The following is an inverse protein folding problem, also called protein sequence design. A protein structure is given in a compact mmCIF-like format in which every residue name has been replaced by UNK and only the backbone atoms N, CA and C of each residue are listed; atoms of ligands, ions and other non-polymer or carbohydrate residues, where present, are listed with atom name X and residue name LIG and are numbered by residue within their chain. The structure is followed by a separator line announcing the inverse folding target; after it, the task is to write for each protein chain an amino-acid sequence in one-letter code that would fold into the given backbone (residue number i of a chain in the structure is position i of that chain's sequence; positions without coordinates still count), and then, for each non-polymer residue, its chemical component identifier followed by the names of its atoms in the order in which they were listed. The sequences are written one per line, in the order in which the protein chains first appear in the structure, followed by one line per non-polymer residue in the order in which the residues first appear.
data_IF_881676575456
#
_entry.id   IF_881676575456
#
_cell.length_a   1.000
_cell.length_b   1.000
_cell.length_c   1.000
_cell.angle_alpha   90.00
_cell.angle_beta   90.00
_cell.angle_gamma   90.00
#
_symmetry.space_group_name_H-M   'P 1'
#
loop_
_entity.id
_entity.type
_entity.pdbx_description
1 polymer ?
#
# COMPACT_ATOMS: atom_id res chain seq x y z
N UNK A 1 -8.41 23.58 -10.51
CA UNK A 1 -7.48 22.62 -10.13
C UNK A 1 -7.82 21.74 -9.28
N UNK A 2 -8.22 20.79 -9.68
CA UNK A 2 -8.97 19.38 -8.87
C UNK A 2 -7.80 18.77 -7.93
N UNK A 3 -7.42 19.22 -6.68
CA UNK A 3 -7.04 18.04 -5.86
C UNK A 3 -8.35 16.99 -5.25
N UNK A 4 -8.17 16.28 -5.76
CA UNK A 4 -8.69 15.17 -5.55
C UNK A 4 -8.37 14.23 -4.59
N UNK A 5 -8.98 14.41 -3.33
CA UNK A 5 -9.70 13.96 -2.01
C UNK A 5 -8.37 12.89 -1.56
N UNK A 6 -7.94 12.03 -2.22
CA UNK A 6 -6.72 11.35 -1.55
C UNK A 6 -5.37 12.00 -1.10
N UNK A 7 -4.97 12.98 -2.17
CA UNK A 7 -3.88 13.98 -1.42
C UNK A 7 -4.02 13.95 0.09
N UNK A 8 -5.14 14.54 0.30
CA UNK A 8 -5.45 14.69 1.75
C UNK A 8 -5.34 13.80 2.87
N UNK A 9 -5.76 12.47 2.50
CA UNK A 9 -6.07 11.72 3.06
C UNK A 9 -4.38 10.97 4.06
N UNK A 10 -3.15 11.17 3.51
CA UNK A 10 -2.12 11.16 3.92
C UNK A 10 -1.05 12.07 4.56
N UNK A 11 -1.04 12.94 5.16
CA UNK A 11 -0.31 14.26 5.36
C UNK A 11 1.49 13.98 4.89
N UNK A 12 1.95 14.53 4.18
CA UNK A 12 3.13 14.56 4.73
C UNK A 12 4.07 15.12 5.97
N UNK A 13 5.05 14.66 6.54
CA UNK A 13 5.13 14.93 8.05
C UNK A 13 6.29 15.85 7.63
N UNK A 14 6.57 17.22 8.38
CA UNK A 14 7.26 17.90 8.72
C UNK A 14 8.36 17.10 9.82
N UNK A 15 9.66 17.94 9.19
CA UNK A 15 10.56 17.19 9.32
C UNK A 15 11.35 18.42 9.65
N UNK A 16 12.71 18.44 10.36
CA UNK A 16 14.11 19.62 10.53
C UNK A 16 15.29 18.39 10.55
N UNK A 17 15.97 18.51 9.41
CA UNK A 17 17.05 17.82 9.32
C UNK A 17 18.55 18.29 8.58
N UNK A 18 19.46 18.36 9.00
CA UNK A 18 20.76 18.96 8.46
C UNK A 18 20.42 20.29 8.49
N UNK A 19 19.79 21.18 9.44
CA UNK A 19 19.03 22.54 8.98
C UNK A 19 18.25 23.27 8.21
N UNK A 20 17.51 22.05 7.29
CA UNK A 20 16.41 22.24 6.36
C UNK A 20 15.36 21.74 7.14
N UNK A 21 14.07 22.27 7.21
CA UNK A 21 12.78 22.25 6.77
C UNK A 21 12.23 21.02 5.84
N UNK A 22 12.06 19.40 5.78
CA UNK A 22 11.52 18.73 5.06
C UNK A 22 10.37 18.56 5.29
N UNK A 23 9.62 17.54 4.52
CA UNK A 23 8.52 16.87 3.93
C UNK A 23 8.29 15.59 3.77
N UNK A 24 8.21 14.55 4.83
CA UNK A 24 8.77 13.33 4.51
C UNK A 24 7.28 13.13 4.52
N UNK A 25 7.71 12.18 3.00
CA UNK A 25 6.22 11.55 2.41
C UNK A 25 6.40 10.04 2.52
N UNK A 26 5.08 9.88 2.85
CA UNK A 26 4.17 7.66 2.77
C UNK A 26 5.26 7.22 1.25
N UNK A 27 5.88 5.67 1.48
CA UNK A 27 6.34 5.27 0.44
C UNK A 27 5.37 4.58 -0.70
N UNK A 28 5.59 4.95 -1.72
CA UNK A 28 4.26 4.46 -2.96
C UNK A 28 4.70 3.82 -3.41
N UNK A 29 3.75 3.16 -4.46
CA UNK A 29 3.44 1.85 -5.55
C UNK A 29 4.89 1.69 -5.66
N UNK A 30 5.61 2.50 -6.76
CA UNK A 30 6.54 2.20 -7.72
C UNK A 30 7.57 1.79 -6.57
N UNK A 31 7.91 2.18 -5.32
CA UNK A 31 8.76 2.00 -4.46
C UNK A 31 8.76 0.75 -3.82
N UNK A 32 8.31 -0.35 -4.02
CA UNK A 32 7.40 -1.63 -3.60
C UNK A 32 8.87 -2.48 -3.91
N UNK A 33 9.23 -2.66 -5.08
CA UNK A 33 10.38 -3.12 -5.32
C UNK A 33 12.09 -2.66 -4.38
N UNK A 34 12.08 -1.70 -3.92
CA UNK A 34 12.62 -1.43 -2.53
C UNK A 34 12.60 -1.81 -1.38
N UNK A 35 11.15 -1.97 -0.95
CA UNK A 35 10.24 -1.84 0.11
C UNK A 35 10.93 -3.78 0.36
N UNK A 36 10.58 -4.53 -0.63
CA UNK A 36 10.64 -6.08 -0.70
C UNK A 36 12.62 -6.10 -0.74
N UNK A 37 13.28 -5.73 -0.97
CA UNK A 37 14.58 -5.52 -0.45
C UNK A 37 14.81 -5.74 0.64
N UNK A 38 14.30 -4.46 1.11
CA UNK A 38 14.56 -4.34 2.96
C UNK A 38 14.11 -5.46 3.58
N UNK A 39 13.19 -5.52 3.30
CA UNK A 39 12.14 -6.90 3.92
C UNK A 39 12.63 -8.25 3.68
N UNK A 40 13.78 -8.60 2.73
CA UNK A 40 14.70 -9.77 2.99
C UNK A 40 15.58 -9.60 3.73
N UNK A 41 16.35 -8.79 3.38
CA UNK A 41 17.52 -8.09 4.40
C UNK A 41 16.99 -8.50 6.08
N UNK A 42 16.15 -7.94 6.57
CA UNK A 42 15.42 -7.77 7.64
C UNK A 42 15.00 -9.23 7.90
N UNK A 43 14.77 -9.88 7.10
CA UNK A 43 14.44 -11.32 7.27
C UNK A 43 15.80 -12.32 7.93
N UNK A 44 16.76 -11.86 7.08
CA UNK A 44 17.95 -12.40 7.12
C UNK A 44 18.78 -11.94 8.38
N UNK A 45 18.51 -10.56 8.75
CA UNK A 45 19.34 -10.31 9.92
C UNK A 45 18.37 -10.59 10.95
N UNK A 46 17.23 -11.14 11.14
CA UNK A 46 16.56 -11.31 12.45
C UNK A 46 17.22 -13.09 12.45
N UNK A 47 16.82 -13.77 11.00
CA UNK A 47 17.37 -15.01 10.94
C UNK A 47 18.87 -15.25 11.68
N UNK A 48 20.09 -14.52 11.57
CA UNK A 48 21.36 -14.22 11.50
C UNK A 48 21.47 -13.93 12.97
N UNK A 49 20.34 -13.62 13.77
CA UNK A 49 20.73 -13.31 15.17
C UNK A 49 21.08 -11.71 15.40
N UNK A 50 20.52 -10.70 14.35
CA UNK A 50 21.31 -9.56 14.19
C UNK A 50 22.56 -9.16 13.94
N UNK A 51 23.53 -10.40 13.31
CA UNK A 51 24.80 -10.18 13.26
C UNK A 51 25.36 -9.33 12.13
N UNK A 52 24.24 -9.57 11.15
CA UNK A 52 24.95 -9.00 9.90
C UNK A 52 23.55 -8.65 9.40
N UNK A 53 22.88 -7.57 8.74
CA UNK A 53 21.98 -6.84 7.17
C UNK A 53 23.04 -7.26 6.59
N UNK A 54 21.94 -8.12 5.13
CA UNK A 54 22.65 -7.85 3.78
C UNK A 54 23.02 -6.41 3.20
N UNK A 55 24.29 -6.29 2.71
CA UNK A 55 24.67 -5.02 2.03
C UNK A 55 23.68 -4.49 1.39
N UNK A 56 23.05 -5.30 -0.12
CA UNK A 56 22.13 -4.56 -0.95
C UNK A 56 20.88 -4.27 -0.24
N UNK A 57 20.29 -5.02 0.79
CA UNK A 57 19.26 -4.56 1.60
C UNK A 57 19.65 -3.08 2.88
N UNK A 58 20.48 -3.06 2.72
CA UNK A 58 20.61 -1.49 3.64
C UNK A 58 21.22 -0.18 2.36
N UNK A 59 21.26 -1.00 1.33
CA UNK A 59 21.79 0.23 0.15
C UNK A 59 20.17 0.83 -0.02
N UNK A 60 19.47 -0.77 -0.79
CA UNK A 60 17.90 -0.17 -0.55
C UNK A 60 17.07 0.46 0.38
N UNK A 61 17.44 0.41 1.50
CA UNK A 61 16.90 1.00 2.65
C UNK A 61 17.52 2.59 2.85
N UNK A 62 18.55 2.65 2.27
CA UNK A 62 19.37 4.15 2.39
C UNK A 62 18.63 4.84 1.11
N UNK A 63 18.34 4.26 0.01
CA UNK A 63 17.65 5.14 -0.89
C UNK A 63 16.11 5.36 -0.93
N UNK A 64 15.08 4.49 0.11
CA UNK A 64 14.13 4.51 0.43
C UNK A 64 13.93 5.96 1.25
N UNK A 65 14.67 5.99 2.15
CA UNK A 65 15.00 6.86 3.37
C UNK A 65 15.04 8.29 2.46
N UNK A 66 16.05 8.46 1.67
CA UNK A 66 16.41 9.81 0.60
C UNK A 66 15.00 10.02 -0.13
N UNK A 67 14.54 8.64 -1.08
CA UNK A 67 13.21 9.33 -1.34
C UNK A 67 12.01 9.64 -1.19
N UNK A 68 11.56 8.84 0.43
CA UNK A 68 10.79 9.56 1.46
C UNK A 68 11.03 11.29 1.63
N UNK A 69 12.31 11.15 1.98
CA UNK A 69 12.81 12.79 2.35
C UNK A 69 12.73 13.85 0.85
N UNK A 70 12.66 12.93 -0.24
CA UNK A 70 12.72 14.38 -1.11
C UNK A 70 14.27 14.72 -1.65
N UNK A 71 15.10 13.91 -1.59
CA UNK A 71 16.88 14.31 -1.42
C UNK A 71 17.37 13.17 -2.11
N UNK A 72 19.05 13.37 -1.83
CA UNK A 72 19.94 12.79 -2.95
C UNK A 72 20.23 11.51 -1.55
N UNK A 73 21.26 10.42 -2.00
CA UNK A 73 21.83 9.48 -1.30
C UNK A 73 22.85 10.71 -0.73
N UNK A 74 23.89 11.24 -1.16
CA UNK A 74 24.60 11.84 -0.59
C UNK A 74 24.60 13.10 0.46
N UNK A 75 23.12 13.43 0.08
CA UNK A 75 22.39 14.15 1.14
C UNK A 75 22.41 13.88 2.65
N UNK A 76 21.57 12.48 2.31
CA UNK A 76 21.30 11.21 3.62
C UNK A 76 22.65 11.09 4.13
N UNK A 77 23.63 10.48 3.57
CA UNK A 77 25.12 10.05 4.30
C UNK A 77 25.79 11.63 4.48
N UNK A 78 25.62 12.71 4.39
CA UNK A 78 26.23 13.89 5.00
C UNK A 78 24.89 14.50 6.43
N UNK A 79 24.64 13.48 6.84
CA UNK A 79 23.37 14.22 7.65
C UNK A 79 23.86 13.89 8.87
N UNK A 80 24.09 14.36 9.63
CA UNK A 80 24.09 13.83 11.48
C UNK A 80 23.74 12.96 12.12
N UNK A 81 24.25 12.12 12.34
CA UNK A 81 23.88 10.63 12.83
C UNK A 81 22.27 10.69 13.69
N UNK A 82 22.15 11.97 14.64
CA UNK A 82 20.98 12.15 15.10
C UNK A 82 20.14 12.42 14.64
N UNK A 83 20.06 12.68 13.38
CA UNK A 83 19.10 14.01 12.93
C UNK A 83 18.72 12.09 11.26
N UNK A 84 19.49 11.51 11.13
CA UNK A 84 19.73 10.21 10.16
C UNK A 84 18.71 9.19 11.51
N UNK A 85 19.09 8.97 12.07
CA UNK A 85 18.27 8.48 13.27
C UNK A 85 16.62 8.64 13.37
N UNK A 86 16.61 9.91 13.36
CA UNK A 86 14.79 10.30 13.28
C UNK A 86 14.29 10.38 11.97
N UNK A 87 14.88 10.36 10.74
CA UNK A 87 14.43 10.14 9.67
C UNK A 87 13.89 9.21 9.31
N UNK A 88 15.18 7.83 9.80
CA UNK A 88 14.74 6.59 9.80
C UNK A 88 13.40 5.87 10.75
N UNK A 89 13.42 6.50 12.06
CA UNK A 89 12.32 5.77 12.48
C UNK A 89 10.82 6.93 12.01
N UNK A 90 10.83 7.91 11.45
CA UNK A 90 9.76 8.48 11.20
C UNK A 90 9.56 8.07 9.78
N UNK A 91 10.56 7.63 8.96
CA UNK A 91 10.13 6.67 7.66
C UNK A 91 8.98 5.31 7.94
N UNK A 92 9.41 4.68 8.97
CA UNK A 92 9.33 3.50 9.54
C UNK A 92 8.22 3.68 10.59
N UNK A 93 7.71 4.85 10.96
CA UNK A 93 6.26 5.37 11.90
C UNK A 93 5.24 5.16 10.97
N UNK A 94 5.52 6.57 9.66
CA UNK A 94 4.57 6.91 8.39
C UNK A 94 3.99 5.38 7.78
N UNK A 95 4.92 4.20 7.29
CA UNK A 95 5.00 3.53 6.73
C UNK A 95 4.76 1.90 7.80
N UNK A 96 4.19 1.92 9.24
CA UNK A 96 4.11 1.11 10.18
C UNK A 96 3.50 0.25 9.23
N UNK A 97 2.56 -0.24 8.89
CA UNK A 97 1.72 -0.95 8.23
C UNK A 97 2.06 -2.04 7.41
N UNK A 98 3.43 -1.22 6.32
CA UNK A 98 4.58 -1.94 5.68
C UNK A 98 5.33 -3.16 6.58
N UNK A 99 5.99 -2.48 7.64
CA UNK A 99 6.52 -3.25 8.59
C UNK A 99 6.49 -4.28 9.30
N UNK A 100 5.11 -3.65 9.87
CA UNK A 100 4.53 -4.41 11.34
C UNK A 100 3.62 -5.52 11.34
N UNK A 101 4.77 -6.58 11.18
CA UNK A 101 3.99 -8.06 10.91
C UNK A 101 3.01 -8.85 12.06
N UNK A 102 2.20 -8.04 12.92
CA UNK A 102 1.21 -8.18 13.62
C UNK A 102 -0.03 -6.88 13.07
N UNK A 103 0.25 -6.25 12.10
CA UNK A 103 -0.85 -5.46 11.11
C UNK A 103 -1.73 -6.61 10.77
N UNK A 104 -3.05 -6.31 11.31
CA UNK A 104 -4.20 -7.65 10.78
C UNK A 104 -4.38 -7.75 9.37
N UNK A 105 -3.37 -8.97 9.34
CA UNK A 105 -3.64 -9.32 7.59
C UNK A 105 -4.70 -10.58 7.80
N UNK A 106 -5.85 -9.97 7.65
CA UNK A 106 -6.92 -10.64 7.55
C UNK A 106 -6.75 -11.95 7.10
N UNK A 107 -6.45 -13.12 7.49
CA UNK A 107 -6.51 -14.40 6.75
C UNK A 107 -7.13 -15.08 6.26
N UNK A 108 -6.81 -15.03 4.47
CA UNK A 108 -7.37 -15.54 3.14
C UNK A 108 -8.01 -14.88 2.86
N UNK A 109 -7.01 -13.12 2.99
CA UNK A 109 -7.58 -12.21 1.50
C UNK A 109 -6.09 -11.78 1.41
N UNK A 110 -5.16 -12.86 0.31
CA UNK A 110 -4.31 -12.60 -0.65
C UNK A 110 -5.23 -11.37 -1.50
N UNK A 111 -4.03 -10.32 -1.26
CA UNK A 111 -4.26 -9.50 -1.54
C UNK A 111 -3.76 -8.90 -3.50
N UNK A 112 -4.49 -9.10 -4.37
CA UNK A 112 -4.72 -9.64 -5.48
C UNK A 112 -4.14 -8.42 -6.43
N UNK A 113 -3.04 -7.76 -6.16
CA UNK A 113 -2.33 -6.85 -6.97
C UNK A 113 -2.84 -6.60 -8.35
N UNK A 114 -2.89 -8.16 -9.05
CA UNK A 114 -3.16 -7.62 -10.74
C UNK A 114 -4.60 -7.36 -10.58
N UNK A 115 -5.65 -7.75 -10.09
CA UNK A 115 -7.31 -7.28 -10.12
C UNK A 115 -7.34 -6.02 -9.49
N UNK A 116 -6.22 -5.37 -8.69
CA UNK A 116 -6.11 -3.86 -7.93
C UNK A 116 -6.02 -3.01 -8.96
N UNK A 117 -5.06 -3.19 -9.72
CA UNK A 117 -4.68 -2.21 -10.68
C UNK A 117 -5.71 -2.61 -12.12
N UNK A 118 -6.21 -3.86 -12.66
CA UNK A 118 -7.18 -3.43 -13.46
C UNK A 118 -8.24 -2.47 -12.86
N UNK A 119 -8.80 -2.73 -11.67
CA UNK A 119 -9.56 -1.93 -11.13
C UNK A 119 -9.47 -0.88 -10.78
N UNK A 120 -8.18 -0.48 -11.16
CA UNK A 120 -8.10 1.65 -10.66
C UNK A 120 -7.95 1.97 -12.53
N UNK A 121 -7.78 0.82 -13.06
CA UNK A 121 -7.08 1.26 -14.70
C UNK A 121 -8.29 1.44 -14.98
N UNK A 122 -9.41 0.70 -15.07
CA UNK A 122 -11.37 0.78 -15.05
C UNK A 122 -11.76 1.98 -14.33
N UNK A 123 -11.31 2.41 -13.58
CA UNK A 123 -12.19 3.52 -12.77
C UNK A 123 -11.31 4.86 -13.69
N UNK A 124 -10.41 4.82 -14.29
CA UNK A 124 -9.87 5.75 -15.00
C UNK A 124 -8.80 6.70 -14.64
N UNK A 125 -7.67 5.58 -13.57
CA UNK A 125 -6.69 6.51 -13.50
C UNK A 125 -5.18 5.82 -14.38
N UNK A 126 -4.75 6.85 -14.72
CA UNK A 126 -3.29 6.49 -15.83
C UNK A 126 -2.51 6.14 -14.81
N UNK A 127 -1.44 5.20 -15.50
CA UNK A 127 -0.40 4.04 -14.91
C UNK A 127 0.32 5.24 -14.33
N UNK A 128 0.48 6.31 -14.69
CA UNK A 128 1.65 7.21 -13.50
C UNK A 128 0.90 7.96 -12.30
N UNK A 129 -0.36 7.89 -11.95
CA UNK A 129 -1.24 8.19 -10.99
C UNK A 129 -0.89 7.39 -10.34
N UNK A 130 -1.66 5.81 -10.67
CA UNK A 130 -1.03 4.59 -9.82
C UNK A 130 -0.16 4.32 -8.82
N UNK A 131 1.44 4.19 -9.90
CA UNK A 131 2.85 4.75 -9.61
C UNK A 131 3.11 5.77 -7.97
N UNK A 132 2.20 6.67 -8.40
CA UNK A 132 2.49 7.45 -6.94
C UNK A 132 1.61 7.22 -6.46
N UNK A 133 0.57 6.55 -6.22
CA UNK A 133 -0.47 5.79 -5.06
C UNK A 133 0.42 5.52 -3.80
N UNK A 134 0.03 6.40 -2.64
CA UNK A 134 0.74 5.64 -1.16
C UNK A 134 0.19 4.18 -1.38
N UNK A 135 0.63 3.09 -0.46
CA UNK A 135 0.10 1.57 -0.04
C UNK A 135 -1.16 2.20 0.85
N UNK A 136 -1.51 3.03 1.36
CA UNK A 136 -2.64 3.41 2.69
C UNK A 136 -3.83 3.73 1.11
N UNK A 137 -3.14 4.86 0.39
CA UNK A 137 -3.90 4.68 -0.68
C UNK A 137 -4.44 3.83 -1.66
N UNK A 138 -4.01 2.85 -1.88
CA UNK A 138 -4.29 1.54 -2.98
C UNK A 138 -5.15 1.18 -1.48
N UNK A 139 -4.63 0.85 -0.21
CA UNK A 139 -5.49 0.04 0.21
C UNK A 139 -7.50 0.56 0.72
N UNK A 140 -7.58 2.01 1.06
CA UNK A 140 -8.48 2.49 0.62
C UNK A 140 -9.09 2.17 -0.36
N UNK A 141 -8.38 2.53 -1.34
CA UNK A 141 -8.91 2.17 -2.72
C UNK A 141 -9.91 0.33 -2.59
N UNK A 142 -9.47 -0.50 -1.98
CA UNK A 142 -9.52 -1.68 -2.38
C UNK A 142 -10.97 -1.73 -1.14
N UNK A 143 -10.77 -1.25 -0.27
CA UNK A 143 -11.94 -1.30 1.01
C UNK A 143 -13.03 -0.73 0.17
N UNK A 144 -13.06 0.40 -0.57
CA UNK A 144 -14.37 1.04 -1.50
C UNK A 144 -14.57 0.14 -2.20
N UNK A 145 -13.61 -0.91 -3.40
CA UNK A 145 -14.01 -1.54 -4.25
C UNK A 145 -14.62 -2.40 -4.05
N UNK A 146 -14.37 -2.94 -2.76
CA UNK A 146 -14.99 -4.20 -2.29
C UNK A 146 -16.28 -3.94 -1.74
N UNK A 147 -16.80 -2.86 -1.51
CA UNK A 147 -18.14 -1.73 -0.96
C UNK A 147 -19.06 -2.06 -2.27
N UNK A 148 -18.17 -1.85 -3.24
CA UNK A 148 -19.10 -1.49 -4.69
C UNK A 148 -19.55 -2.56 -5.02
N UNK A 149 -18.30 -3.41 -4.98
CA UNK A 149 -18.97 -4.80 -5.79
C UNK A 149 -19.96 -5.50 -4.58
N UNK A 150 -20.07 -5.59 -3.17
CA UNK A 150 -21.19 -5.95 -2.27
C UNK A 150 -22.34 -4.93 -3.04
N UNK A 151 -22.45 -4.30 -2.78
CA UNK A 151 -23.55 -3.35 -3.58
C UNK A 151 -24.27 -3.47 -4.52
N UNK A 152 -23.38 -4.14 -5.40
CA UNK A 152 -23.41 -4.46 -7.01
C UNK A 152 -23.70 -5.62 -6.83
N UNK A 153 -23.52 -6.95 -6.20
CA UNK A 153 -24.18 -7.71 -6.30
C UNK A 153 -25.12 -7.85 -5.33
N UNK A 154 -25.88 -6.93 -4.27
CA UNK A 154 -26.75 -6.94 -3.63
C UNK A 154 -28.06 -6.02 -4.36
N UNK A 155 -27.84 -5.21 -5.28
CA UNK A 155 -28.67 -4.78 -6.44
C UNK A 155 -28.71 -5.81 -7.59
N UNK A 156 -27.96 -6.82 -8.00
CA UNK A 156 -28.10 -7.99 -8.77
C UNK A 156 -29.15 -8.94 -8.20
N UNK A 157 -28.61 -9.36 -6.99
CA UNK A 157 -29.64 -9.91 -6.46
C UNK A 157 -30.93 -9.59 -6.19
N UNK A 158 -31.36 -8.18 -6.11
CA UNK A 158 -32.49 -7.34 -5.75
C UNK A 158 -33.00 -7.64 -7.26
N UNK A 159 -32.46 -7.40 -8.30
CA UNK A 159 -32.97 -7.47 -9.67
C UNK A 159 -33.73 -9.15 -10.00
N UNK A 160 -32.63 -9.44 -9.69
CA UNK A 160 -32.59 -10.70 -9.92
C UNK A 160 -34.08 -11.65 -9.23
N UNK A 161 -34.31 -11.04 -7.91
CA UNK A 161 -35.46 -11.37 -7.34
C UNK A 161 -36.39 -10.43 -7.69
N UNK A 162 -36.88 -8.98 -8.02
CA UNK A 162 -37.86 -8.84 -9.11
C UNK A 162 -37.92 -9.29 -10.47
N UNK A 163 -36.90 -9.58 -11.09
CA UNK A 163 -37.26 -10.67 -12.04
C UNK A 163 -37.72 -12.25 -11.99
N UNK A 164 -36.93 -12.85 -10.97
CA UNK A 164 -37.44 -14.02 -10.43
C UNK A 164 -38.94 -13.86 -9.74
N UNK A 165 -39.65 -13.46 -10.47
CA UNK A 165 -41.32 -14.23 -10.79
C UNK A 165 -40.80 -15.71 -11.46
N UNK A 166 -39.81 -15.57 -12.07
CA UNK A 166 -39.39 -17.14 -12.88
C UNK A 166 -38.18 -17.36 -12.01
N UNK A 167 -38.24 -18.96 -11.33
CA UNK A 167 -37.87 -19.47 -10.12
C UNK A 167 -36.42 -20.18 -10.62
N UNK A 168 -35.79 -20.17 -11.69
CA UNK A 168 -34.89 -20.73 -12.66
C UNK A 168 -33.85 -20.29 -12.29
N UNK A 169 -33.60 -18.84 -12.35
CA UNK A 169 -32.46 -18.20 -12.19
C UNK A 169 -31.75 -18.37 -10.63
N UNK A 170 -32.94 -18.05 -9.59
CA UNK A 170 -32.47 -18.35 -7.70
C UNK A 170 -31.34 -19.33 -8.05
N UNK A 171 -31.66 -20.60 -8.62
CA UNK A 171 -30.89 -21.92 -8.11
C UNK A 171 -29.20 -21.90 -8.41
N UNK A 172 -29.50 -21.16 -9.87
CA UNK A 172 -27.89 -20.52 -10.58
C UNK A 172 -27.15 -19.46 -9.86
N UNK A 173 -27.59 -18.59 -9.24
CA UNK A 173 -27.35 -17.38 -8.45
C UNK A 173 -26.75 -18.23 -6.60
N UNK A 174 -27.82 -18.65 -6.45
CA UNK A 174 -27.73 -19.48 -4.98
C UNK A 174 -26.63 -20.27 -4.99
N UNK A 175 -25.83 -21.41 -6.16
CA UNK A 175 -25.61 -22.23 -6.43
C UNK A 175 -23.72 -21.51 -6.82
N UNK A 176 -23.91 -20.39 -7.15
CA UNK A 176 -22.32 -19.84 -7.46
C UNK A 176 -22.43 -18.81 -6.32
N UNK A 177 -23.20 -18.16 -5.29
CA UNK A 177 -22.69 -17.85 -3.86
C UNK A 177 -22.60 -18.97 -3.20
N UNK A 178 -22.91 -19.93 -2.98
CA UNK A 178 -22.29 -21.38 -2.28
C UNK A 178 -21.34 -22.06 -2.40
N UNK A 179 -20.88 -21.56 -3.95
CA UNK A 179 -19.46 -22.10 -4.42
C UNK A 179 -18.36 -21.54 -4.06
N UNK A 180 -18.58 -20.13 -3.52
CA UNK A 180 -17.27 -19.16 -3.29
C UNK A 180 -16.50 -18.77 -4.06
N UNK A 181 -17.24 -18.40 -5.53
CA UNK A 181 -16.68 -17.46 -6.19
C UNK A 181 -17.10 -16.35 -6.44
N UNK A 182 -16.67 -15.16 -5.65
CA UNK A 182 -15.45 -14.72 -5.22
C UNK A 182 -14.85 -14.98 -4.09
#
# INVERSE_FOLDING_TARGET
MTDTGLSALFPSCPMTAGGERLEVRPVILSELPLVERVLDGWRHLVASNGEVMDAEAWEAFLDLLAAAAGRTRPWLEALPESDFERLASLVLAINREIWDAEAPQRKGEEVQWPGIFQRLVAAGHPLEAIHRMTLAQARLFLIEAARLDRERLANDITAAAFSMADGKQVNKVLKELRRGEP
#
